data_IF_123739158891
#
_entry.id   IF_123739158891
#
_cell.length_a   1.000
_cell.length_b   1.000
_cell.length_c   1.000
_cell.angle_alpha   90.00
_cell.angle_beta   90.00
_cell.angle_gamma   90.00
#
_symmetry.space_group_name_H-M   'P 1'
#
loop_
_entity.id
_entity.type
_entity.pdbx_description
1 polymer ?
#
# COMPACT_ATOMS: atom_id res chain seq x y z
N UNK A 1 -23.42 -33.80 -1.93
CA UNK A 1 -22.32 -33.69 -3.40
C UNK A 1 -21.20 -34.17 -2.78
N UNK A 2 -20.61 -34.81 -3.39
CA UNK A 2 -18.65 -35.34 -2.56
C UNK A 2 -17.80 -34.12 -3.31
N UNK A 3 -17.63 -33.76 -2.30
CA UNK A 3 -15.93 -32.67 -2.61
C UNK A 3 -15.21 -33.54 -2.94
N UNK A 4 -14.78 -33.14 -4.28
CA UNK A 4 -13.48 -34.25 -4.73
C UNK A 4 -11.97 -33.31 -4.13
N UNK A 5 -11.20 -33.86 -3.83
CA UNK A 5 -9.92 -33.36 -3.50
C UNK A 5 -8.71 -33.20 -4.14
N UNK A 6 -8.78 -31.94 -3.92
CA UNK A 6 -7.09 -31.91 -5.24
C UNK A 6 -6.27 -32.71 -5.27
N UNK A 7 -5.74 -33.27 -6.48
CA UNK A 7 -4.47 -34.29 -6.81
C UNK A 7 -3.27 -33.67 -6.33
N UNK A 8 -3.15 -32.71 -6.15
CA UNK A 8 -1.81 -32.07 -5.42
C UNK A 8 -0.67 -32.47 -4.56
N UNK A 9 0.28 -32.45 -4.21
CA UNK A 9 1.09 -33.08 -3.01
C UNK A 9 1.66 -31.16 -3.03
N UNK A 10 1.56 -30.77 -1.35
CA UNK A 10 1.77 -29.23 -0.92
C UNK A 10 3.14 -29.66 -0.94
N UNK A 11 3.97 -28.52 -0.55
CA UNK A 11 5.09 -28.69 -0.24
C UNK A 11 5.63 -29.30 0.81
N UNK A 12 4.95 -29.76 1.82
CA UNK A 12 4.83 -30.25 3.40
C UNK A 12 5.23 -32.30 2.70
N UNK A 13 4.82 -32.28 1.24
CA UNK A 13 4.80 -33.49 1.05
C UNK A 13 3.74 -34.75 1.03
N UNK A 14 2.43 -34.26 1.82
CA UNK A 14 0.90 -34.53 2.05
C UNK A 14 0.21 -34.03 0.95
N UNK A 15 -0.85 -34.68 0.64
CA UNK A 15 -1.73 -34.50 -0.27
C UNK A 15 -2.66 -33.17 -0.03
N UNK A 16 -2.55 -32.89 -0.67
CA UNK A 16 -3.59 -30.89 -1.13
C UNK A 16 -5.17 -31.38 -0.41
N UNK A 17 -5.58 -30.93 0.62
CA UNK A 17 -6.90 -31.39 1.44
C UNK A 17 -7.96 -30.55 0.49
N UNK A 18 -7.40 -29.05 -0.25
CA UNK A 18 -8.57 -28.12 -0.78
C UNK A 18 -9.09 -29.04 -2.02
N UNK A 19 -10.53 -28.10 -1.86
CA UNK A 19 -11.93 -28.51 -3.16
C UNK A 19 -10.88 -28.49 -4.34
N UNK A 20 -11.21 -29.43 -5.87
CA UNK A 20 -10.82 -29.20 -6.74
C UNK A 20 -11.95 -28.32 -7.73
N UNK A 21 -11.45 -27.50 -8.61
CA UNK A 21 -12.32 -26.44 -9.16
C UNK A 21 -12.85 -27.43 -10.47
N UNK A 22 -14.12 -26.79 -10.97
CA UNK A 22 -15.32 -27.51 -11.29
C UNK A 22 -14.65 -28.26 -13.44
N UNK A 23 -14.67 -29.26 -13.22
CA UNK A 23 -13.44 -30.24 -14.27
C UNK A 23 -12.71 -30.34 -14.22
N UNK A 24 -11.72 -29.59 -13.13
CA UNK A 24 -10.45 -29.79 -13.04
C UNK A 24 -10.16 -30.94 -11.90
N UNK A 25 -8.88 -32.22 -11.73
CA UNK A 25 -8.63 -32.52 -11.41
C UNK A 25 -7.53 -31.84 -9.47
N UNK A 26 -7.06 -30.72 -9.85
CA UNK A 26 -6.73 -29.64 -8.70
C UNK A 26 -6.94 -28.66 -8.29
N UNK A 27 -6.70 -27.98 -7.18
CA UNK A 27 -7.23 -26.76 -7.14
C UNK A 27 -6.80 -25.75 -7.24
N UNK A 28 -7.24 -24.43 -7.53
CA UNK A 28 -6.98 -23.36 -7.88
C UNK A 28 -5.23 -22.84 -7.66
N UNK A 29 -4.48 -23.05 -6.09
CA UNK A 29 -2.93 -23.54 -6.35
C UNK A 29 -2.34 -24.45 -7.01
N UNK A 30 -2.74 -25.57 -7.10
CA UNK A 30 -2.18 -26.81 -7.97
C UNK A 30 -2.49 -26.94 -9.58
N UNK A 31 -3.61 -26.19 -9.77
CA UNK A 31 -4.20 -26.30 -11.46
C UNK A 31 -2.96 -25.53 -12.18
N UNK A 32 -2.37 -26.24 -13.12
CA UNK A 32 -0.79 -25.35 -14.08
C UNK A 32 -1.82 -24.30 -14.78
N UNK A 33 -2.42 -24.51 -15.31
CA UNK A 33 -3.57 -23.51 -16.14
C UNK A 33 -4.17 -21.78 -15.21
N UNK A 34 -4.00 -22.06 -14.06
CA UNK A 34 -4.25 -21.14 -12.93
C UNK A 34 -2.87 -20.10 -12.94
N UNK A 35 -1.96 -20.66 -13.25
CA UNK A 35 -0.54 -19.72 -12.96
C UNK A 35 -0.71 -18.67 -12.83
N UNK A 36 -1.48 -17.76 -14.58
CA UNK A 36 -1.43 -16.71 -14.59
C UNK A 36 -2.54 -15.83 -13.46
N UNK A 37 -3.72 -16.69 -13.63
CA UNK A 37 -4.44 -16.07 -12.37
C UNK A 37 -4.12 -15.69 -10.68
N UNK A 38 -2.92 -16.41 -10.51
CA UNK A 38 -2.42 -16.97 -9.23
C UNK A 38 -1.61 -15.38 -9.55
N UNK A 39 -0.85 -15.62 -10.25
CA UNK A 39 0.37 -14.20 -10.27
C UNK A 39 -0.27 -12.74 -10.40
N UNK A 40 -1.84 -12.93 -11.28
CA UNK A 40 -2.03 -11.64 -10.85
C UNK A 40 -3.18 -11.46 -9.91
N UNK A 41 -3.56 -12.61 -8.87
CA UNK A 41 -4.21 -12.68 -7.61
C UNK A 41 -3.25 -12.26 -6.66
N UNK A 42 -1.80 -12.47 -6.83
CA UNK A 42 -0.61 -12.21 -5.90
C UNK A 42 -0.32 -10.70 -5.65
N UNK A 43 -0.36 -10.10 -7.80
CA UNK A 43 0.47 -8.89 -7.76
C UNK A 43 -1.17 -7.85 -7.14
N UNK A 44 -2.69 -8.27 -7.16
CA UNK A 44 -3.65 -7.50 -6.23
C UNK A 44 -3.58 -7.48 -5.23
N UNK A 45 -3.54 -8.76 -4.68
CA UNK A 45 -2.96 -8.81 -2.73
C UNK A 45 -1.92 -8.15 -2.37
N UNK A 46 -1.08 -8.25 -3.34
CA UNK A 46 0.83 -6.93 -3.17
C UNK A 46 0.02 -5.70 -2.83
N UNK A 47 -0.65 -5.31 -3.83
CA UNK A 47 -1.26 -3.60 -4.05
C UNK A 47 -2.32 -3.43 -2.66
N UNK A 48 -2.93 -4.40 -3.04
CA UNK A 48 -4.18 -4.04 -1.32
C UNK A 48 -2.75 -3.99 -0.42
N UNK A 49 -2.17 -4.70 0.23
CA UNK A 49 -1.21 -4.74 1.23
C UNK A 49 -0.03 -4.18 1.41
N UNK A 50 0.38 -2.96 0.02
CA UNK A 50 1.24 -2.18 0.09
C UNK A 50 0.54 -1.10 1.58
N UNK A 51 1.88 -0.80 1.80
CA UNK A 51 1.89 0.48 3.34
C UNK A 51 1.21 1.74 2.33
N UNK A 52 1.49 2.17 0.91
CA UNK A 52 0.28 3.57 0.42
C UNK A 52 -1.07 3.25 0.58
N UNK A 53 -1.11 1.78 0.33
CA UNK A 53 -2.63 1.53 -0.04
C UNK A 53 -3.95 0.98 1.25
N UNK A 54 -3.20 0.90 2.36
CA UNK A 54 -3.61 0.92 3.77
C UNK A 54 -3.50 2.28 4.44
N UNK A 55 -2.20 2.79 4.03
CA UNK A 55 -2.57 4.56 5.01
C UNK A 55 -3.17 5.24 4.11
N UNK A 56 -3.81 5.06 2.76
CA UNK A 56 -4.88 6.01 2.33
C UNK A 56 -6.25 5.61 2.85
N UNK A 57 -5.98 4.51 3.59
CA UNK A 57 -7.22 4.52 4.24
C UNK A 57 -7.85 4.83 5.14
N UNK A 58 -6.43 5.40 6.28
CA UNK A 58 -6.48 5.67 7.29
C UNK A 58 -6.41 7.46 7.84
N UNK A 59 -5.87 7.74 6.58
CA UNK A 59 -6.38 9.10 6.12
C UNK A 59 -7.16 10.10 5.87
N UNK A 60 -7.98 10.56 6.70
CA UNK A 60 -9.03 11.39 6.84
C UNK A 60 -8.89 12.74 5.95
N UNK A 61 -9.36 13.52 5.02
CA UNK A 61 -9.23 14.91 4.45
C UNK A 61 -8.44 15.54 5.18
N UNK A 62 -7.20 15.07 4.86
CA UNK A 62 -5.42 15.33 6.03
C UNK A 62 -5.41 16.93 6.26
N UNK A 63 -5.41 17.50 7.72
CA UNK A 63 -5.26 18.66 8.17
C UNK A 63 -3.67 18.87 7.33
N UNK A 64 -3.47 19.70 6.74
CA UNK A 64 -2.43 20.49 6.45
C UNK A 64 -0.92 20.62 7.19
N UNK A 65 0.03 20.33 7.00
CA UNK A 65 1.20 20.42 7.72
C UNK A 65 1.21 21.63 8.68
N UNK A 66 0.79 22.75 8.29
CA UNK A 66 0.58 24.20 8.91
C UNK A 66 -0.54 24.28 9.98
N UNK A 67 -1.53 23.13 9.46
CA UNK A 67 -2.85 23.08 10.36
C UNK A 67 -2.45 22.25 11.39
N UNK A 68 -1.83 21.32 11.56
CA UNK A 68 -1.16 20.83 12.48
C UNK A 68 -0.24 20.83 13.41
N UNK A 69 1.10 22.23 12.72
CA UNK A 69 2.10 22.80 13.46
C UNK A 69 1.15 23.62 14.63
N UNK A 70 -0.02 24.16 13.90
CA UNK A 70 -1.20 25.17 14.89
C UNK A 70 -1.77 24.54 15.72
N UNK A 71 -2.20 23.34 15.45
CA UNK A 71 -2.64 22.09 16.57
C UNK A 71 -1.67 21.55 17.69
N UNK A 72 -0.46 21.32 17.18
CA UNK A 72 0.82 21.05 18.17
C UNK A 72 1.21 22.05 19.17
N UNK A 73 1.04 23.08 18.44
CA UNK A 73 1.61 24.78 19.47
C UNK A 73 0.45 24.96 20.28
N UNK A 74 -0.96 24.74 19.95
CA UNK A 74 -1.63 24.51 20.66
C UNK A 74 -2.01 24.04 22.25
N UNK A 75 -1.57 22.49 21.56
CA UNK A 75 -1.40 21.19 22.34
C UNK A 75 -0.49 21.64 23.53
N UNK A 76 0.43 22.02 23.64
CA UNK A 76 1.64 22.54 23.81
C UNK A 76 1.50 23.24 24.74
N UNK A 77 0.93 24.37 24.56
CA UNK A 77 0.13 25.91 25.19
C UNK A 77 -0.42 24.67 26.44
N UNK A 78 -1.06 24.30 26.26
CA UNK A 78 -2.45 23.34 27.07
C UNK A 78 -1.82 22.71 28.00
N UNK A 79 -0.95 21.65 27.71
CA UNK A 79 -0.03 20.52 28.85
C UNK A 79 0.38 22.09 29.62
N UNK A 80 1.54 22.68 29.18
CA UNK A 80 2.18 23.77 29.67
C UNK A 80 1.74 24.53 30.39
N UNK A 81 0.58 25.18 30.36
CA UNK A 81 -0.62 25.84 31.31
C UNK A 81 -1.34 24.70 32.42
N UNK A 82 -1.26 23.48 32.44
CA UNK A 82 -1.91 22.59 32.80
C UNK A 82 -3.58 22.49 32.70
N UNK A 83 -4.05 23.07 31.65
CA UNK A 83 -5.16 23.31 30.93
C UNK A 83 -5.60 21.79 30.00
N UNK A 84 -4.36 21.02 30.00
CA UNK A 84 -4.70 19.96 29.36
C UNK A 84 -3.58 18.86 30.65
N UNK A 85 -4.43 17.58 30.63
CA UNK A 85 -3.31 16.46 31.11
C UNK A 85 -1.96 16.14 30.34
N UNK A 86 -1.05 15.68 30.98
CA UNK A 86 0.13 15.36 30.27
C UNK A 86 0.16 13.93 29.11
N UNK A 87 -0.80 13.44 29.93
CA UNK A 87 -1.33 11.96 29.54
C UNK A 87 -2.24 12.13 27.63
N UNK A 88 -3.04 13.07 27.94
CA UNK A 88 -3.40 13.56 26.88
C UNK A 88 -3.00 13.85 25.91
N UNK A 89 -2.18 15.07 26.33
CA UNK A 89 -1.40 15.47 25.37
C UNK A 89 -0.05 14.67 24.72
N UNK A 90 -0.10 13.56 25.22
CA UNK A 90 0.56 12.20 24.54
C UNK A 90 0.59 11.68 23.58
N UNK A 91 -0.87 11.12 24.39
CA UNK A 91 -1.87 10.32 23.13
C UNK A 91 -2.11 10.81 21.88
N UNK A 92 -2.38 12.49 21.41
CA UNK A 92 -2.72 13.61 20.91
C UNK A 92 -1.32 13.73 20.08
N UNK A 93 -0.25 13.93 20.49
CA UNK A 93 0.94 13.88 19.84
C UNK A 93 1.34 12.59 19.19
N UNK A 94 1.29 11.42 19.53
CA UNK A 94 1.16 10.53 19.01
C UNK A 94 0.02 10.23 17.50
N UNK A 95 -0.60 10.56 17.87
CA UNK A 95 -1.81 10.26 16.99
C UNK A 95 -1.53 11.81 15.62
N UNK A 96 -1.06 12.11 15.81
CA UNK A 96 -0.43 13.68 15.00
C UNK A 96 0.28 13.00 14.27
N UNK A 97 1.50 11.96 14.69
CA UNK A 97 2.58 11.59 14.33
C UNK A 97 2.14 10.53 13.24
N UNK A 98 1.66 10.09 13.95
CA UNK A 98 1.55 8.14 12.41
C UNK A 98 0.31 8.89 11.59
N UNK A 99 -0.28 10.51 11.59
CA UNK A 99 -1.53 10.91 10.83
C UNK A 99 -0.28 11.34 9.56
N UNK A 100 1.13 12.14 10.56
CA UNK A 100 2.26 12.32 9.16
C UNK A 100 2.09 11.57 8.28
N UNK A 101 3.21 10.57 8.95
CA UNK A 101 3.67 9.17 8.84
C UNK A 101 2.62 8.38 7.67
N UNK A 102 1.52 8.23 8.24
CA UNK A 102 0.56 8.11 6.82
C UNK A 102 0.39 8.38 5.60
N UNK A 103 0.06 9.79 5.73
CA UNK A 103 0.30 10.69 4.83
C UNK A 103 1.65 10.85 3.83
N UNK A 104 2.45 10.29 4.29
CA UNK A 104 3.78 10.89 3.66
C UNK A 104 3.63 9.37 3.07
N UNK A 105 3.66 8.24 3.04
CA UNK A 105 3.38 6.96 2.88
C UNK A 105 2.41 7.36 1.57
N UNK A 106 1.05 7.62 1.65
CA UNK A 106 0.30 7.94 0.71
C UNK A 106 0.65 8.47 0.06
N UNK A 107 1.29 9.56 0.08
CA UNK A 107 1.95 10.72 -1.52
C UNK A 107 2.79 9.95 -1.82
N UNK A 108 3.39 9.29 -1.86
CA UNK A 108 5.09 8.86 -1.83
C UNK A 108 4.37 8.34 -3.17
N UNK A 109 5.12 8.28 -4.95
CA UNK A 109 5.07 7.93 -5.77
C UNK A 109 4.92 6.28 -5.94
N UNK A 110 4.19 5.92 -6.78
CA UNK A 110 4.67 4.77 -7.07
C UNK A 110 5.34 4.12 -8.17
N UNK A 111 5.85 2.87 -8.22
CA UNK A 111 7.10 2.60 -8.82
C UNK A 111 6.55 2.91 -10.41
N UNK A 112 5.23 2.75 -11.00
CA UNK A 112 4.59 3.39 -12.34
C UNK A 112 4.62 5.00 -12.28
N UNK A 113 4.43 5.25 -11.41
CA UNK A 113 4.27 6.67 -11.37
C UNK A 113 5.70 7.57 -12.05
N UNK A 114 6.99 6.44 -11.45
CA UNK A 114 8.50 6.82 -11.40
C UNK A 114 8.55 6.70 -12.89
N UNK A 115 8.26 5.58 -13.24
CA UNK A 115 8.60 5.06 -14.66
C UNK A 115 7.66 6.18 -15.81
N UNK A 116 6.76 6.80 -15.34
CA UNK A 116 6.20 7.32 -16.53
C UNK A 116 6.83 8.86 -16.54
N UNK A 117 7.27 9.29 -15.16
CA UNK A 117 7.89 10.36 -15.20
C UNK A 117 9.43 10.69 -15.84
N UNK A 118 10.19 9.10 -15.93
CA UNK A 118 11.28 8.71 -16.54
C UNK A 118 10.85 8.79 -17.82
N UNK A 119 10.37 8.66 -18.48
CA UNK A 119 9.83 8.87 -19.80
C UNK A 119 9.28 9.48 -20.52
N UNK A 120 9.05 10.58 -20.11
CA UNK A 120 8.67 12.44 -20.08
C UNK A 120 9.79 12.92 -19.59
N UNK A 121 10.76 12.71 -19.16
CA UNK A 121 12.20 12.96 -18.58
C UNK A 121 12.87 12.92 -19.73
N UNK A 122 13.01 11.56 -20.29
CA UNK A 122 13.66 11.17 -21.32
C UNK A 122 13.23 12.13 -23.06
N UNK A 123 11.91 12.02 -23.05
CA UNK A 123 11.18 12.43 -24.34
C UNK A 123 11.90 14.14 -24.40
N UNK A 124 11.56 14.77 -22.94
CA UNK A 124 12.14 16.10 -22.46
C UNK A 124 13.20 16.40 -23.51
N UNK A 125 14.53 15.54 -22.47
CA UNK A 125 15.83 15.68 -23.30
C UNK A 125 16.01 15.46 -24.69
N UNK A 126 15.54 14.61 -25.07
CA UNK A 126 15.62 14.25 -26.81
C UNK A 126 14.89 15.48 -27.38
N UNK A 127 13.83 16.46 -27.12
CA UNK A 127 13.50 17.32 -27.58
C UNK A 127 14.56 18.69 -27.24
N UNK A 128 14.82 18.62 -26.36
CA UNK A 128 16.32 19.59 -25.81
C UNK A 128 18.04 19.53 -26.46
N UNK A 129 18.01 18.54 -26.73
CA UNK A 129 19.19 18.02 -27.58
C UNK A 129 19.40 18.00 -28.89
N UNK A 130 18.09 17.49 -29.55
CA UNK A 130 17.74 18.07 -30.97
C UNK A 130 17.79 19.38 -31.38
N UNK A 131 17.08 20.48 -30.31
CA UNK A 131 17.32 21.82 -30.34
C UNK A 131 18.17 22.43 -30.54
N UNK A 132 19.50 21.76 -29.96
CA UNK A 132 21.02 22.77 -30.36
C UNK A 132 21.87 22.35 -31.17
N UNK A 133 21.68 21.48 -32.46
CA UNK A 133 21.80 21.67 -33.63
C UNK A 133 21.53 22.76 -35.08
N UNK A 134 20.79 23.64 -34.75
CA UNK A 134 20.61 24.59 -35.65
C UNK A 134 21.57 26.07 -35.05
#
# INVERSE_FOLDING_TARGET
MKVVKCAGITRGGSRCSSPVLPGSSFCFLHAPEMAEARREAARKGGRNRSAKARAAKLVPEAMTAAELAGYLTALFKGVMTGRIEPRVGTAAATIAKVMIEARAVADQPTIEDLQDQLVMLRTMIERSSGGRAA
#
